data_IF_920262278130
#
_entry.id   IF_920262278130
#
_cell.length_a   1.000
_cell.length_b   1.000
_cell.length_c   1.000
_cell.angle_alpha   90.00
_cell.angle_beta   90.00
_cell.angle_gamma   90.00
#
_symmetry.space_group_name_H-M   'P 1'
#
loop_
_entity.id
_entity.type
_entity.pdbx_description
1 polymer ?
#
# COMPACT_ATOMS: atom_id res chain seq x y z
N UNK A 1 -1.09 -14.03 13.11
CA UNK A 1 -1.34 -12.77 13.00
C UNK A 1 -1.04 -11.85 13.73
N UNK A 2 -1.20 -11.77 14.97
CA UNK A 2 -0.84 -10.56 15.55
C UNK A 2 0.41 -10.35 15.59
N UNK A 3 1.71 -11.44 15.96
CA UNK A 3 2.99 -11.83 16.05
C UNK A 3 3.94 -11.07 14.53
N UNK A 4 3.02 -11.25 13.74
CA UNK A 4 3.39 -11.11 12.30
C UNK A 4 3.52 -9.39 12.60
N UNK A 5 2.18 -8.82 12.43
CA UNK A 5 1.42 -7.51 12.57
C UNK A 5 2.80 -6.51 13.45
N UNK A 6 2.93 -7.23 14.26
CA UNK A 6 3.97 -6.32 15.60
C UNK A 6 5.55 -6.39 14.93
N UNK A 7 5.38 -6.97 13.91
CA UNK A 7 7.10 -7.24 13.45
C UNK A 7 7.51 -5.81 12.21
N UNK A 8 5.68 -5.43 11.96
CA UNK A 8 6.14 -5.00 11.07
C UNK A 8 6.62 -3.13 10.93
N UNK A 9 7.82 -2.96 10.11
CA UNK A 9 8.42 -1.55 10.56
C UNK A 9 8.51 -0.86 9.24
N UNK A 10 7.86 -1.68 8.15
CA UNK A 10 7.32 -0.40 7.21
C UNK A 10 6.17 -1.51 5.75
N UNK A 11 5.68 -0.46 5.61
CA UNK A 11 4.33 -1.12 4.55
C UNK A 11 4.72 -0.51 3.38
N UNK A 12 4.47 -1.18 2.31
CA UNK A 12 4.11 -0.91 0.83
C UNK A 12 3.26 -0.64 0.44
N UNK A 13 2.16 0.28 -0.62
CA UNK A 13 1.11 -0.14 -1.27
C UNK A 13 0.93 0.47 -2.59
N UNK A 14 0.12 -0.59 -3.58
CA UNK A 14 -0.14 -0.29 -4.86
C UNK A 14 -0.78 1.04 -4.61
N UNK A 15 -1.27 2.16 -5.67
CA UNK A 15 -2.44 3.04 -5.79
C UNK A 15 -3.28 2.61 -6.19
N UNK A 16 -3.42 2.14 -7.59
CA UNK A 16 -4.87 2.34 -8.73
C UNK A 16 -5.82 1.12 -7.85
N UNK A 17 -6.54 0.73 -7.31
CA UNK A 17 -7.42 -0.50 -6.86
C UNK A 17 -6.99 -0.80 -5.32
N UNK A 18 -6.15 0.09 -5.28
CA UNK A 18 -5.56 0.33 -3.32
C UNK A 18 -5.93 1.43 -2.66
N UNK A 19 -5.38 2.55 -3.06
CA UNK A 19 -6.09 3.86 -2.73
C UNK A 19 -7.18 4.31 -3.40
N UNK A 20 -7.48 3.72 -4.49
CA UNK A 20 -8.40 4.25 -5.37
C UNK A 20 -9.49 2.58 -5.39
N UNK A 21 -10.40 3.25 -6.13
CA UNK A 21 -11.40 1.68 -6.52
C UNK A 21 -10.88 1.31 -7.84
N UNK A 22 -9.78 1.49 -8.32
CA UNK A 22 -9.07 1.14 -9.71
C UNK A 22 -9.66 1.64 -11.11
N UNK A 23 -10.74 2.65 -10.99
CA UNK A 23 -11.39 3.39 -11.91
C UNK A 23 -10.44 4.45 -12.33
N UNK A 24 -10.78 4.76 -13.41
CA UNK A 24 -9.06 6.14 -14.50
C UNK A 24 -10.18 6.86 -14.89
N UNK A 25 -10.73 7.87 -13.82
CA UNK A 25 -11.82 9.41 -14.94
C UNK A 25 -10.52 9.90 -15.78
N UNK A 26 -11.44 9.87 -16.87
CA UNK A 26 -10.35 10.48 -17.75
C UNK A 26 -11.61 11.99 -18.25
N UNK A 27 -11.11 13.16 -18.49
CA UNK A 27 -12.22 13.89 -19.32
C UNK A 27 -11.95 14.39 -20.82
N UNK A 28 -12.60 15.21 -21.91
CA UNK A 28 -12.37 15.30 -22.89
C UNK A 28 -11.18 15.84 -23.46
N UNK A 29 -10.40 16.30 -22.68
CA UNK A 29 -9.00 16.95 -22.64
C UNK A 29 -7.92 15.60 -22.45
N UNK A 30 -8.32 14.47 -22.29
CA UNK A 30 -7.27 13.85 -21.79
C UNK A 30 -6.49 13.50 -20.10
N UNK A 31 -7.28 14.75 -19.35
CA UNK A 31 -6.64 14.94 -18.48
C UNK A 31 -7.47 13.86 -17.42
N UNK A 32 -6.24 13.16 -16.25
CA UNK A 32 -6.63 12.29 -15.45
C UNK A 32 -6.71 12.83 -14.04
N UNK A 33 -8.68 12.40 -13.45
CA UNK A 33 -8.36 12.65 -12.04
C UNK A 33 -8.53 11.24 -10.96
N UNK A 34 -8.06 11.35 -9.74
CA UNK A 34 -8.62 10.29 -9.40
C UNK A 34 -9.44 10.31 -8.06
N UNK A 35 -10.30 9.60 -7.29
CA UNK A 35 -10.98 9.67 -6.33
C UNK A 35 -10.14 9.18 -4.95
N UNK A 36 -9.98 9.82 -3.77
CA UNK A 36 -9.09 8.94 -2.57
C UNK A 36 -10.18 9.24 -1.33
N UNK A 37 -10.14 8.48 -0.78
CA UNK A 37 -10.98 8.12 0.42
C UNK A 37 -10.25 8.83 1.76
N UNK A 38 -10.77 9.60 2.29
CA UNK A 38 -10.56 10.22 3.99
C UNK A 38 -9.91 9.69 4.68
N UNK A 39 -10.62 8.58 5.30
CA UNK A 39 -10.20 7.85 6.59
C UNK A 39 -8.68 7.08 6.12
N UNK A 40 -9.05 6.29 4.72
CA UNK A 40 -7.66 5.79 3.95
C UNK A 40 -6.38 6.91 4.57
N UNK A 41 -6.46 7.93 3.96
CA UNK A 41 -5.32 8.70 4.56
C UNK A 41 -5.20 9.11 5.49
N UNK A 42 -5.89 9.45 6.67
CA UNK A 42 -6.13 9.18 8.09
C UNK A 42 -5.20 7.83 8.60
N UNK A 43 -5.48 7.07 7.93
CA UNK A 43 -4.52 5.55 8.67
C UNK A 43 -3.55 5.40 7.99
N UNK A 44 -2.54 6.63 7.26
CA UNK A 44 -1.65 6.52 6.82
C UNK A 44 -0.52 7.24 7.50
N UNK A 45 -1.58 8.45 7.96
CA UNK A 45 -0.98 9.85 9.15
C UNK A 45 -0.59 8.89 10.97
N UNK A 46 -1.52 8.43 10.79
CA UNK A 46 -1.69 7.43 12.03
C UNK A 46 -0.03 6.29 11.99
N UNK A 47 -0.07 5.75 10.34
CA UNK A 47 1.16 4.95 10.44
C UNK A 47 2.50 5.41 10.90
N UNK A 48 2.64 6.73 10.27
CA UNK A 48 3.65 7.85 10.06
C UNK A 48 3.91 8.43 11.20
N UNK A 49 3.08 8.51 12.39
CA UNK A 49 3.13 8.81 13.98
C UNK A 49 3.73 8.01 14.66
N UNK A 50 3.46 6.88 14.34
CA UNK A 50 3.97 5.52 15.34
C UNK A 50 5.21 4.96 14.93
N UNK A 51 5.50 5.72 14.09
CA UNK A 51 6.90 5.54 13.27
C UNK A 51 7.37 4.36 12.18
N UNK A 52 5.79 4.10 11.25
CA UNK A 52 6.04 2.75 10.65
C UNK A 52 6.40 3.75 8.97
N UNK A 53 7.56 3.44 8.23
CA UNK A 53 7.99 3.47 7.26
C UNK A 53 6.45 3.39 6.49
N UNK A 54 6.05 4.57 5.35
CA UNK A 54 5.20 3.78 4.67
C UNK A 54 5.47 4.48 3.00
N UNK A 55 5.22 3.65 2.18
CA UNK A 55 6.17 3.29 0.56
C UNK A 55 4.77 3.39 0.03
N UNK A 56 4.92 4.07 -1.45
CA UNK A 56 3.76 3.56 -2.57
C UNK A 56 4.50 3.69 -3.67
N UNK A 57 4.01 2.66 -4.43
CA UNK A 57 4.57 2.48 -5.61
C UNK A 57 3.38 1.51 -6.76
N UNK A 58 3.82 2.48 -7.41
CA UNK A 58 2.48 3.06 -8.57
C UNK A 58 3.54 2.24 -10.24
N UNK A 59 3.03 1.88 -11.46
CA UNK A 59 3.17 1.70 -12.47
C UNK A 59 2.60 2.39 -13.11
N UNK A 60 2.16 3.46 -12.72
CA UNK A 60 1.45 4.55 -13.90
C UNK A 60 1.66 5.94 -13.40
N UNK A 61 2.19 7.07 -13.84
CA UNK A 61 2.32 8.27 -13.46
C UNK A 61 1.32 8.82 -13.57
N UNK A 62 1.11 9.51 -11.95
CA UNK A 62 -0.04 10.48 -12.20
C UNK A 62 0.07 11.44 -11.14
N UNK A 63 -0.53 12.99 -11.72
CA UNK A 63 -0.27 13.91 -10.38
C UNK A 63 -0.95 13.90 -9.19
N UNK A 64 -2.51 13.46 -9.38
CA UNK A 64 -3.06 13.52 -8.61
C UNK A 64 -2.99 12.39 -7.27
N UNK A 65 -1.94 11.36 -7.53
CA UNK A 65 -1.79 10.29 -7.05
C UNK A 65 -0.44 11.25 -6.16
N UNK A 66 0.85 11.88 -6.81
CA UNK A 66 1.85 12.65 -6.44
C UNK A 66 1.60 13.60 -5.06
N UNK A 67 0.56 14.43 -5.58
CA UNK A 67 0.10 15.35 -4.92
C UNK A 67 -0.94 15.26 -3.53
N UNK A 68 -1.38 13.97 -3.67
CA UNK A 68 -2.09 12.89 -2.73
C UNK A 68 -0.72 12.44 -1.39
N UNK A 69 0.20 11.79 -2.34
CA UNK A 69 1.34 11.42 -1.39
C UNK A 69 1.97 12.42 -0.59
N UNK A 70 1.84 13.60 -1.47
CA UNK A 70 2.57 14.67 -0.30
C UNK A 70 1.73 15.36 0.54
N UNK A 71 0.52 15.48 0.40
CA UNK A 71 -0.80 15.84 1.33
C UNK A 71 -0.30 14.88 2.22
N UNK A 72 -0.38 13.39 2.35
CA UNK A 72 -0.61 12.77 3.15
C UNK A 72 1.03 12.39 4.50
N UNK A 73 2.05 13.46 3.63
CA UNK A 73 3.26 13.23 4.53
C UNK A 73 4.09 11.69 4.08
N UNK A 74 3.89 10.87 3.19
CA UNK A 74 4.87 10.05 2.35
C UNK A 74 5.79 10.74 1.75
N UNK A 75 6.83 10.24 1.77
CA UNK A 75 8.13 10.72 1.39
C UNK A 75 8.31 9.52 0.30
N UNK A 76 8.38 8.17 0.54
CA UNK A 76 8.87 7.30 -0.25
C UNK A 76 7.63 7.06 -1.35
N UNK A 77 7.35 7.84 -2.56
CA UNK A 77 6.43 7.24 -3.51
C UNK A 77 7.29 7.18 -5.01
N UNK A 78 6.91 6.05 -5.49
CA UNK A 78 7.63 5.96 -7.17
C UNK A 78 6.58 5.82 -7.75
N UNK A 79 6.47 6.61 -8.75
CA UNK A 79 5.34 6.48 -9.63
C UNK A 79 5.81 6.49 -11.04
N UNK A 80 5.24 5.67 -11.65
CA UNK A 80 5.47 5.33 -13.20
C UNK A 80 6.74 3.69 -13.18
N UNK A 81 6.76 3.20 -12.35
CA UNK A 81 7.37 2.24 -12.43
C UNK A 81 7.09 0.78 -12.31
N UNK A 82 7.25 0.00 -13.34
CA UNK A 82 6.21 -1.27 -13.66
C UNK A 82 7.37 -2.50 -12.78
N UNK A 83 8.75 -2.29 -12.49
CA UNK A 83 9.79 -3.24 -12.00
C UNK A 83 9.52 -2.98 -10.19
N UNK A 84 8.19 -3.00 -9.35
CA UNK A 84 7.58 -2.56 -8.30
C UNK A 84 9.40 -3.50 -7.10
N UNK A 85 9.38 -4.42 -7.50
CA UNK A 85 10.06 -5.53 -6.37
C UNK A 85 11.72 -4.56 -6.64
N UNK A 86 12.38 -4.34 -7.58
CA UNK A 86 13.49 -3.79 -7.40
C UNK A 86 13.99 -2.52 -6.83
N UNK A 87 12.66 -1.49 -6.83
CA UNK A 87 12.68 -0.09 -5.76
C UNK A 87 12.59 -0.75 -4.79
N UNK A 88 11.54 -1.24 -3.83
CA UNK A 88 10.99 -2.28 -2.70
C UNK A 88 12.33 -2.33 -2.32
N UNK A 89 13.15 -3.62 -2.53
CA UNK A 89 14.41 -4.34 -2.03
C UNK A 89 15.59 -3.38 -1.85
N UNK A 90 15.31 -2.21 -2.94
CA UNK A 90 16.68 -0.92 -3.00
C UNK A 90 16.11 -0.20 -1.87
N UNK A 91 14.62 0.38 -1.49
CA UNK A 91 14.47 0.91 -0.33
C UNK A 91 14.34 0.72 1.34
N UNK A 92 14.21 -1.00 1.18
CA UNK A 92 14.26 -1.67 2.41
C UNK A 92 15.58 -1.81 3.01
N UNK A 93 16.40 -2.22 1.99
CA UNK A 93 18.08 -1.93 2.25
C UNK A 93 18.69 -0.77 2.94
N UNK A 94 18.12 0.39 2.21
CA UNK A 94 18.94 1.78 2.62
C UNK A 94 17.91 1.97 4.07
N UNK A 95 17.07 1.41 4.65
CA UNK A 95 16.43 1.68 5.73
C UNK A 95 16.84 -0.17 6.59
N UNK A 96 17.83 -0.27 6.23
CA UNK A 96 18.29 -1.57 6.86
C UNK A 96 16.86 -2.71 7.27
N UNK A 97 16.17 -2.23 6.84
CA UNK A 97 15.17 -3.35 7.53
C UNK A 97 14.91 -4.59 6.46
N UNK A 98 14.59 -5.64 6.78
CA UNK A 98 14.59 -7.03 6.27
C UNK A 98 12.75 -7.37 5.64
N UNK A 99 12.91 -8.38 4.59
CA UNK A 99 11.97 -8.64 4.09
C UNK A 99 10.51 -8.81 4.76
N UNK A 100 10.83 -9.61 5.84
CA UNK A 100 9.98 -10.31 6.92
C UNK A 100 9.67 -9.50 7.85
N UNK A 101 9.85 -8.42 8.00
CA UNK A 101 9.76 -6.86 8.91
C UNK A 101 8.67 -6.15 8.04
N UNK A 102 8.69 -6.69 6.66
CA UNK A 102 7.53 -5.65 6.21
C UNK A 102 6.41 -6.20 5.39
N UNK A 103 5.05 -5.26 5.41
CA UNK A 103 4.22 -5.42 4.38
C UNK A 103 3.84 -4.97 2.99
N UNK A 104 3.05 -5.77 2.57
CA UNK A 104 2.60 -4.62 1.37
C UNK A 104 1.19 -5.19 0.54
N UNK A 105 0.54 -3.99 0.11
CA UNK A 105 -0.72 -4.25 -0.23
C UNK A 105 -1.14 -3.98 -1.67
N UNK A 106 -1.64 -5.01 -2.37
CA UNK A 106 -1.90 -4.87 -3.86
C UNK A 106 -3.10 -5.80 -4.53
N UNK A 107 -4.05 -5.56 -5.39
CA UNK A 107 -4.77 -5.49 -6.28
C UNK A 107 -4.63 -6.47 -7.12
N UNK A 108 -3.63 -6.49 -8.18
CA UNK A 108 -2.89 -7.10 -9.08
C UNK A 108 -1.78 -7.75 -9.55
N UNK A 109 -1.41 -9.31 -10.66
CA UNK A 109 -0.43 -9.67 -10.62
C UNK A 109 1.20 -8.90 -10.69
N UNK A 110 1.07 -8.07 -10.99
CA UNK A 110 1.83 -6.71 -11.00
C UNK A 110 2.95 -6.64 -9.72
N UNK A 111 1.96 -7.00 -8.49
CA UNK A 111 2.07 -6.65 -7.00
C UNK A 111 2.72 -7.81 -6.48
N UNK A 112 2.52 -8.64 -7.39
CA UNK A 112 2.73 -10.73 -7.19
C UNK A 112 4.01 -10.60 -6.58
N UNK A 113 5.28 -10.63 -7.05
CA UNK A 113 6.66 -10.41 -6.75
C UNK A 113 7.30 -9.55 -5.35
N UNK A 114 6.42 -8.99 -4.98
CA UNK A 114 6.96 -7.89 -3.49
C UNK A 114 5.82 -9.03 -2.62
N UNK A 115 4.90 -9.06 -3.14
CA UNK A 115 3.82 -10.07 -2.22
C UNK A 115 4.68 -11.03 -1.63
N UNK A 116 5.26 -12.09 -2.89
CA UNK A 116 5.87 -13.40 -2.32
C UNK A 116 7.20 -13.18 -1.61
N UNK A 117 7.36 -12.00 -1.12
CA UNK A 117 8.85 -11.89 -0.17
C UNK A 117 8.94 -11.24 0.41
N UNK A 118 8.05 -10.51 1.06
CA UNK A 118 6.97 -9.66 2.17
C UNK A 118 6.83 -10.64 3.04
N UNK A 119 7.03 -10.32 4.43
CA UNK A 119 6.46 -10.92 5.91
C UNK A 119 5.08 -10.74 5.95
N UNK A 120 4.19 -9.88 5.56
CA UNK A 120 2.68 -9.65 5.69
C UNK A 120 2.11 -9.66 4.27
N UNK A 121 1.72 -10.47 2.87
CA UNK A 121 1.28 -9.97 2.09
C UNK A 121 -0.11 -9.94 1.91
N UNK A 122 -0.70 -8.70 1.56
CA UNK A 122 -2.10 -8.35 2.02
C UNK A 122 -2.77 -8.22 0.29
N UNK A 123 -3.56 -8.70 0.40
CA UNK A 123 -4.58 -8.01 -1.12
C UNK A 123 -6.17 -7.68 -0.64
N UNK A 124 -6.17 -6.33 -1.48
CA UNK A 124 -7.53 -5.90 -1.14
C UNK A 124 -8.77 -7.08 -1.73
N UNK A 125 -10.12 -6.42 -0.86
CA UNK A 125 -11.13 -7.45 -1.07
C UNK A 125 -11.32 -7.20 -3.07
N UNK A 126 -11.46 -5.90 -3.64
CA UNK A 126 -11.34 -5.93 -4.99
C UNK A 126 -10.23 -6.59 -5.69
N UNK A 127 -8.85 -6.92 -5.08
CA UNK A 127 -7.48 -7.85 -6.09
C UNK A 127 -8.21 -9.36 -6.79
N UNK A 128 -7.57 -9.35 -7.79
CA UNK A 128 -8.05 -10.81 -8.98
C UNK A 128 -7.26 -12.13 -7.98
N UNK A 129 -8.35 -12.86 -8.05
CA UNK A 129 -8.45 -13.66 -7.24
C UNK A 129 -6.78 -14.63 -7.80
N UNK A 130 -5.92 -14.21 -8.77
CA UNK A 130 -5.45 -15.20 -8.96
C UNK A 130 -3.81 -14.52 -7.74
N UNK A 131 -4.33 -13.32 -7.19
CA UNK A 131 -2.93 -12.91 -6.18
C UNK A 131 -3.57 -13.31 -4.64
N UNK A 132 -4.51 -13.29 -4.62
CA UNK A 132 -5.31 -14.10 -3.32
C UNK A 132 -5.00 -14.93 -2.64
N UNK A 133 -4.54 -16.02 -3.73
CA UNK A 133 -3.66 -17.09 -3.16
C UNK A 133 -2.18 -16.97 -2.38
N UNK A 134 -1.50 -15.69 -2.53
CA UNK A 134 -0.08 -15.47 -1.87
C UNK A 134 -0.71 -14.34 -0.97
N UNK A 135 -1.66 -14.30 -0.39
CA UNK A 135 -1.81 -13.36 0.60
C UNK A 135 -2.30 -13.91 2.15
N UNK A 136 -1.50 -13.19 3.25
CA UNK A 136 -1.76 -13.79 4.23
C UNK A 136 -3.42 -13.14 4.70
N UNK A 137 -3.33 -11.91 3.82
CA UNK A 137 -4.49 -11.30 4.69
C UNK A 137 -5.40 -10.98 3.58
N UNK A 138 -6.14 -10.93 2.91
CA UNK A 138 -7.45 -10.21 2.38
C UNK A 138 -8.25 -9.28 2.93
N UNK A 139 -8.74 -8.05 2.65
CA UNK A 139 -9.48 -7.25 3.39
C UNK A 139 -10.95 -7.58 3.36
N UNK A 140 -11.25 -7.34 3.96
CA UNK A 140 -12.77 -6.83 4.04
C UNK A 140 -13.53 -6.04 3.14
N UNK A 141 -12.68 -4.73 3.58
CA UNK A 141 -13.07 -3.43 2.52
C UNK A 141 -12.31 -3.51 1.20
N UNK A 142 -12.60 -2.61 0.28
CA UNK A 142 -12.22 -2.77 -1.45
C UNK A 142 -11.68 -1.80 -1.27
N UNK A 143 -10.46 -1.61 -2.39
CA UNK A 143 -9.69 -0.17 -2.46
C UNK A 143 -10.63 0.74 -2.41
N UNK A 144 -10.36 2.19 -2.27
CA UNK A 144 -10.69 3.33 -2.22
C UNK A 144 -11.68 3.73 -1.50
N UNK A 145 -12.21 2.02 -0.51
CA UNK A 145 -13.21 2.41 0.26
C UNK A 145 -13.01 2.31 1.72
N UNK A 146 -12.07 2.27 2.17
CA UNK A 146 -11.57 2.18 3.30
C UNK A 146 -10.46 0.58 3.88
N UNK A 147 -10.19 -0.04 2.90
CA UNK A 147 -8.89 -0.75 2.53
C UNK A 147 -7.60 -0.55 3.58
N UNK A 148 -6.93 0.74 2.96
CA UNK A 148 -5.69 0.90 3.75
C UNK A 148 -5.91 1.70 5.05
N UNK A 149 -6.83 2.15 5.17
CA UNK A 149 -7.54 1.93 6.96
C UNK A 149 -7.80 1.17 7.74
N UNK A 150 -8.25 -0.15 7.04
CA UNK A 150 -8.60 -1.08 7.62
C UNK A 150 -7.07 -1.72 7.99
N UNK A 151 -6.10 -1.90 7.40
CA UNK A 151 -4.76 -2.14 7.67
C UNK A 151 -3.98 -1.46 8.43
N UNK A 152 -4.24 -0.07 8.47
CA UNK A 152 -3.43 0.64 8.97
C UNK A 152 -3.92 0.56 10.72
N UNK A 153 -5.47 0.47 10.58
CA UNK A 153 -5.80 0.15 12.15
C UNK A 153 -5.26 -1.10 12.88
N UNK A 154 -4.51 -2.24 12.29
CA UNK A 154 -4.52 -3.84 12.04
C UNK A 154 -3.11 -3.61 12.92
N UNK A 155 -2.09 -2.68 12.39
CA UNK A 155 -1.05 -2.93 12.65
C UNK A 155 -1.03 -1.72 13.47
N UNK A 156 -1.42 -0.61 13.78
CA UNK A 156 -1.34 0.19 15.31
C UNK A 156 -1.85 -0.66 16.05
N UNK A 157 -3.65 -1.75 15.96
CA UNK A 157 -3.50 -2.21 17.03
C UNK A 157 -3.13 -3.76 17.75
N UNK A 158 -2.15 -4.01 16.94
CA UNK A 158 -1.14 -5.09 17.00
C UNK A 158 0.18 -4.29 18.00
N UNK A 159 0.43 -3.16 17.35
CA UNK A 159 1.70 -2.50 18.12
C UNK A 159 0.87 -1.88 19.44
N UNK A 160 0.12 -1.46 20.20
CA UNK A 160 -0.43 -0.93 21.00
C UNK A 160 -0.40 -2.03 22.17
N UNK A 161 -1.15 -3.24 21.73
CA UNK A 161 -1.00 -4.56 22.72
C UNK A 161 0.75 -4.71 23.26
N UNK A 162 0.58 -4.65 24.49
CA UNK A 162 1.45 -5.11 25.34
C UNK A 162 1.40 -6.80 25.37
#
# INVERSE_FOLDING_TARGET
MEAKLKKIKLIGFDVDGVFTDGKIYINENGEESKAFHTQDGQGIRNLLEIGIKVMVISGRKSKAAEKRMIELGVNDYFLGYREKKEIFLKKIKDYQIKPNECAFVGDDISDGDILDIVGFPIVVSNGIGKIKKSAFYTTHKSGGNGAVREISDLIINAKNKE
#
